data_IF_907469212793
#
_entry.id   IF_907469212793
#
_cell.length_a   1.000
_cell.length_b   1.000
_cell.length_c   1.000
_cell.angle_alpha   90.00
_cell.angle_beta   90.00
_cell.angle_gamma   90.00
#
_symmetry.space_group_name_H-M   'P 1'
#
loop_
_entity.id
_entity.type
_entity.pdbx_description
1 polymer ?
#
# COMPACT_ATOMS: atom_id res chain seq x y z
N UNK A 1 -6.53 10.39 11.40
CA UNK A 1 -5.84 9.60 10.82
C UNK A 1 -7.02 9.02 9.64
N UNK A 2 -7.95 8.65 10.10
CA UNK A 2 -9.05 8.62 8.84
C UNK A 2 -8.80 9.64 7.74
N UNK A 3 -9.32 10.93 8.00
CA UNK A 3 -8.92 11.49 7.01
C UNK A 3 -7.87 11.08 5.72
N UNK A 4 -6.45 10.73 5.90
CA UNK A 4 -5.42 9.92 5.31
C UNK A 4 -5.57 9.30 4.53
N UNK A 5 -6.39 8.53 5.46
CA UNK A 5 -6.86 6.73 4.59
C UNK A 5 -7.54 6.99 3.82
N UNK A 6 -9.41 8.24 3.74
CA UNK A 6 -9.61 8.40 3.22
C UNK A 6 -9.22 9.48 2.00
N UNK A 7 -8.23 9.53 1.85
CA UNK A 7 -7.09 10.34 0.45
C UNK A 7 -7.04 11.25 0.76
N UNK A 8 -7.24 12.32 1.85
CA UNK A 8 -7.67 13.73 1.89
C UNK A 8 -5.87 14.30 2.16
N UNK A 9 -5.11 14.94 1.38
CA UNK A 9 -3.90 15.44 1.25
C UNK A 9 -3.38 16.22 2.73
N UNK A 10 -2.06 15.95 2.84
CA UNK A 10 -1.52 16.09 3.83
C UNK A 10 -1.90 17.62 4.91
N UNK A 11 -1.33 18.64 3.60
CA UNK A 11 -1.94 19.99 3.94
C UNK A 11 -3.47 20.43 3.77
N UNK A 12 -4.61 19.51 2.89
CA UNK A 12 -5.88 20.23 3.78
C UNK A 12 -6.22 19.46 4.75
N UNK A 13 -5.44 18.71 5.09
CA UNK A 13 -5.60 17.77 7.19
C UNK A 13 -5.09 19.13 7.73
N UNK A 14 -4.21 19.29 7.25
CA UNK A 14 -3.81 21.00 8.35
C UNK A 14 -4.83 22.01 8.36
N UNK A 15 -5.52 22.34 7.03
CA UNK A 15 -6.51 23.65 6.97
C UNK A 15 -7.67 23.28 7.39
N UNK A 16 -8.21 21.90 7.41
CA UNK A 16 -9.10 21.68 8.42
C UNK A 16 -9.16 21.10 9.63
N UNK A 17 -7.73 21.04 10.08
CA UNK A 17 -6.96 21.10 11.50
C UNK A 17 -7.13 22.54 12.09
N UNK A 18 -7.04 23.59 11.33
CA UNK A 18 -7.31 24.71 11.88
C UNK A 18 -8.02 25.80 11.76
N UNK A 19 -8.87 24.78 10.95
CA UNK A 19 -10.27 25.86 10.78
C UNK A 19 -11.42 25.18 11.66
N UNK A 20 -11.66 23.87 12.00
CA UNK A 20 -11.96 23.33 13.11
C UNK A 20 -11.64 23.54 14.93
N UNK A 21 -10.40 23.30 14.81
CA UNK A 21 -10.22 23.34 16.09
C UNK A 21 -9.19 24.60 16.56
N UNK A 22 -8.98 25.87 15.27
CA UNK A 22 -8.17 26.65 15.99
C UNK A 22 -6.29 26.91 16.11
N UNK A 23 -5.87 25.35 15.65
CA UNK A 23 -4.57 24.56 16.29
C UNK A 23 -4.58 24.07 14.95
N UNK A 24 -3.23 24.24 14.06
CA UNK A 24 -2.84 23.30 13.08
C UNK A 24 -1.95 22.13 13.58
N UNK A 25 -2.22 21.17 12.61
CA UNK A 25 -1.68 19.89 13.08
C UNK A 25 -0.78 20.03 11.61
N UNK A 26 0.41 20.17 12.11
CA UNK A 26 1.47 20.44 11.03
C UNK A 26 1.70 18.76 10.07
N UNK A 27 2.32 19.69 8.56
CA UNK A 27 2.43 18.30 7.88
C UNK A 27 3.52 17.18 8.70
N UNK A 28 4.47 17.09 9.16
CA UNK A 28 5.40 16.53 10.31
C UNK A 28 4.80 15.94 11.23
N UNK A 29 3.48 16.05 11.86
CA UNK A 29 2.86 15.51 12.78
C UNK A 29 2.22 14.71 12.39
N UNK A 30 1.89 14.82 11.52
CA UNK A 30 0.65 14.06 10.27
C UNK A 30 1.16 13.23 9.76
N UNK A 31 2.52 13.05 9.52
CA UNK A 31 3.49 12.48 9.12
C UNK A 31 4.04 11.33 10.20
N UNK A 32 4.36 11.69 11.19
CA UNK A 32 4.59 11.00 12.36
C UNK A 32 3.81 10.00 12.98
N UNK A 33 2.22 10.68 12.67
CA UNK A 33 1.56 10.20 13.55
C UNK A 33 1.21 9.03 12.23
N UNK A 34 1.29 9.05 11.10
CA UNK A 34 1.10 8.04 9.95
C UNK A 34 2.13 6.91 9.87
N UNK A 35 3.60 6.95 10.63
CA UNK A 35 4.30 6.09 11.00
C UNK A 35 3.93 4.98 11.66
N UNK A 36 3.18 4.81 12.86
CA UNK A 36 2.25 3.87 13.48
C UNK A 36 1.59 2.54 11.98
N UNK A 37 0.99 3.71 10.70
CA UNK A 37 0.52 2.38 9.84
C UNK A 37 1.58 1.69 8.79
N UNK A 38 3.40 2.37 8.86
CA UNK A 38 3.93 1.30 8.30
C UNK A 38 4.25 0.21 8.93
N UNK A 39 4.30 -0.11 10.35
CA UNK A 39 4.46 -1.26 11.51
C UNK A 39 3.35 -1.90 10.99
N UNK A 40 2.35 -2.12 10.79
CA UNK A 40 0.94 -2.65 10.45
C UNK A 40 0.98 -3.13 9.05
N UNK A 41 1.77 -2.05 8.28
CA UNK A 41 2.06 -2.26 6.65
C UNK A 41 2.82 -3.70 6.44
N UNK A 42 4.48 -3.27 7.21
CA UNK A 42 5.09 -4.17 7.31
C UNK A 42 4.40 -5.77 8.13
N UNK A 43 3.69 -6.07 9.03
CA UNK A 43 3.06 -7.24 9.48
C UNK A 43 2.05 -7.56 8.51
N UNK A 44 1.31 -6.54 7.72
CA UNK A 44 0.70 -7.20 6.68
C UNK A 44 1.44 -7.85 5.22
N UNK A 45 2.51 -6.79 4.92
CA UNK A 45 3.65 -7.84 3.97
C UNK A 45 4.05 -8.83 4.26
N UNK A 46 4.31 -9.51 5.41
CA UNK A 46 5.19 -10.37 5.75
C UNK A 46 4.16 -11.45 6.28
N UNK A 47 3.09 -11.64 6.42
CA UNK A 47 2.01 -12.35 7.15
C UNK A 47 1.96 -13.69 6.10
N UNK A 48 1.94 -14.90 6.61
CA UNK A 48 1.79 -15.63 6.12
C UNK A 48 0.04 -16.26 5.68
N UNK A 49 -0.17 -16.27 4.30
CA UNK A 49 -1.58 -16.53 3.75
C UNK A 49 -1.25 -18.56 3.72
N UNK A 50 -2.83 -18.18 4.75
CA UNK A 50 -3.00 -19.50 5.00
C UNK A 50 -4.26 -20.02 4.39
N UNK A 51 -4.45 -19.11 3.79
CA UNK A 51 -6.18 -19.93 2.43
C UNK A 51 -5.64 -19.98 1.29
N UNK A 52 -6.98 -21.08 0.57
CA UNK A 52 -6.49 -21.62 -0.53
C UNK A 52 -6.74 -20.67 -1.43
N UNK A 53 -6.50 -20.40 -2.43
CA UNK A 53 -6.60 -19.64 -3.69
C UNK A 53 -7.06 -19.84 -4.92
N UNK A 54 -7.96 -20.28 -5.62
CA UNK A 54 -8.49 -21.29 -6.16
C UNK A 54 -7.82 -20.02 -7.71
N UNK A 55 -8.11 -18.74 -7.35
CA UNK A 55 -7.92 -17.84 -8.85
C UNK A 55 -6.97 -16.83 -8.12
N UNK A 56 -6.03 -16.87 -9.12
CA UNK A 56 -5.11 -15.45 -8.78
C UNK A 56 -5.03 -14.79 -9.91
N UNK A 57 -5.26 -12.90 -9.69
CA UNK A 57 -4.90 -12.09 -10.85
C UNK A 57 -3.84 -11.25 -10.24
N UNK A 58 -2.66 -11.09 -11.66
CA UNK A 58 -1.86 -10.40 -11.45
C UNK A 58 -2.27 -8.93 -12.09
N UNK A 59 -2.16 -7.53 -11.53
CA UNK A 59 -2.45 -6.36 -11.56
C UNK A 59 -1.20 -5.39 -12.17
N UNK A 60 -1.36 -4.43 -12.79
CA UNK A 60 -0.36 -3.48 -12.42
C UNK A 60 -0.23 -1.97 -12.42
N UNK A 61 -0.82 -1.23 -11.38
CA UNK A 61 -0.95 -0.05 -11.20
C UNK A 61 0.09 1.40 -11.66
N UNK A 62 0.25 2.17 -11.98
CA UNK A 62 0.85 3.26 -12.80
C UNK A 62 0.67 4.35 -11.72
N UNK A 63 1.49 4.75 -11.12
CA UNK A 63 1.27 6.05 -10.14
C UNK A 63 2.58 6.94 -10.58
N UNK A 64 1.84 8.38 -10.63
CA UNK A 64 3.13 9.17 -10.21
C UNK A 64 3.90 9.74 -9.14
N UNK A 65 5.12 8.97 -8.66
CA UNK A 65 6.08 9.38 -7.58
C UNK A 65 7.00 10.68 -7.73
N UNK A 66 7.18 11.72 -6.72
CA UNK A 66 8.10 12.77 -6.69
C UNK A 66 9.52 12.31 -5.91
N UNK A 67 10.75 12.03 -6.10
CA UNK A 67 11.96 11.54 -5.62
C UNK A 67 13.13 12.14 -6.12
N UNK A 68 13.88 13.64 -5.51
CA UNK A 68 15.08 14.00 -5.48
C UNK A 68 14.56 14.93 -6.65
N UNK A 69 13.12 15.29 -6.73
CA UNK A 69 13.40 16.96 -7.62
C UNK A 69 12.80 16.01 -9.05
N UNK A 70 12.27 15.16 -9.29
CA UNK A 70 11.82 14.46 -10.11
C UNK A 70 10.37 13.95 -10.27
N UNK A 71 9.33 13.71 -11.09
CA UNK A 71 8.29 12.96 -11.11
C UNK A 71 8.87 12.07 -11.87
N UNK A 72 8.50 10.72 -11.65
CA UNK A 72 8.60 9.37 -12.36
C UNK A 72 7.36 8.52 -12.33
N UNK A 73 7.13 7.83 -13.29
CA UNK A 73 6.22 6.69 -12.90
C UNK A 73 6.59 5.96 -12.43
N UNK A 74 6.25 5.11 -11.76
CA UNK A 74 6.69 4.04 -10.62
C UNK A 74 5.48 2.98 -10.97
N UNK A 75 5.83 1.59 -10.97
CA UNK A 75 5.01 0.71 -11.16
C UNK A 75 4.50 -0.21 -10.10
N UNK A 76 3.12 -0.21 -9.26
CA UNK A 76 3.10 -0.99 -8.43
C UNK A 76 2.19 -2.71 -8.91
N UNK A 77 2.64 -3.40 -8.57
CA UNK A 77 2.21 -4.66 -8.84
C UNK A 77 1.31 -5.48 -7.87
N UNK A 78 0.47 -5.70 -8.08
CA UNK A 78 -0.54 -6.08 -7.50
C UNK A 78 -1.00 -7.67 -7.54
N UNK A 79 -1.08 -8.51 -6.90
CA UNK A 79 -1.55 -9.74 -6.49
C UNK A 79 -2.98 -9.61 -5.99
N UNK A 80 -3.61 -10.30 -6.37
CA UNK A 80 -5.54 -10.63 -5.67
C UNK A 80 -5.64 -11.93 -6.00
N UNK A 81 -5.87 -12.59 -4.69
CA UNK A 81 -6.57 -13.45 -4.68
C UNK A 81 -7.93 -13.73 -4.73
N UNK A 82 -8.77 -14.89 -5.38
CA UNK A 82 -10.40 -14.86 -4.64
C UNK A 82 -10.22 -16.44 -3.69
N UNK A 83 -10.23 -16.24 -2.59
CA UNK A 83 -10.77 -17.37 -2.02
C UNK A 83 -11.60 -18.60 -2.26
N UNK A 84 -11.93 -19.44 -1.53
CA UNK A 84 -12.94 -20.57 -1.59
C UNK A 84 -14.06 -20.39 -1.28
N UNK A 85 -14.30 -19.06 -1.10
CA UNK A 85 -15.52 -18.53 -0.54
C UNK A 85 -16.33 -17.22 -1.78
N UNK A 86 -15.66 -17.38 -2.60
CA UNK A 86 -15.43 -16.45 -3.54
C UNK A 86 -14.98 -14.93 -3.56
N UNK A 87 -14.61 -14.47 -2.47
CA UNK A 87 -14.24 -12.91 -1.98
C UNK A 87 -12.43 -12.72 -1.96
N UNK A 88 -12.55 -11.64 -2.44
CA UNK A 88 -11.28 -11.13 -3.13
C UNK A 88 -10.64 -10.16 -1.93
N UNK A 89 -9.19 -10.55 -1.99
CA UNK A 89 -8.51 -10.21 -0.97
C UNK A 89 -6.80 -9.69 -1.77
N UNK A 90 -6.20 -8.53 -1.36
CA UNK A 90 -5.28 -8.47 -1.98
C UNK A 90 -4.33 -9.24 -0.64
N UNK A 91 -3.02 -9.82 -1.94
CA UNK A 91 -2.06 -10.90 -1.20
C UNK A 91 -1.23 -10.19 -1.13
N UNK A 92 -0.19 -9.31 -2.19
CA UNK A 92 0.77 -8.91 -2.18
C UNK A 92 0.64 -7.37 -2.86
N UNK A 93 1.22 -6.64 -2.50
CA UNK A 93 1.60 -5.04 -3.22
C UNK A 93 2.77 -4.73 -3.50
N UNK A 94 3.65 -4.33 -4.05
CA UNK A 94 4.93 -4.13 -4.46
C UNK A 94 5.62 -3.60 -5.17
N UNK A 95 6.03 -2.35 -5.37
CA UNK A 95 6.74 -1.26 -6.02
C UNK A 95 7.50 -2.39 -6.97
N UNK A 96 7.08 -2.28 -8.32
CA UNK A 96 7.62 -2.91 -9.50
C UNK A 96 8.85 -2.93 -10.44
N UNK A 97 9.92 -2.16 -9.60
CA UNK A 97 11.25 -2.22 -10.03
C UNK A 97 11.55 -3.70 -10.41
N UNK A 98 13.13 -3.82 -11.04
CA UNK A 98 13.36 -5.64 -10.98
C UNK A 98 13.17 -6.61 -9.64
N UNK A 99 13.57 -5.74 -8.79
CA UNK A 99 13.13 -6.27 -7.15
C UNK A 99 12.37 -6.96 -6.74
N UNK A 100 10.98 -5.78 -7.70
CA UNK A 100 9.56 -6.30 -7.09
C UNK A 100 9.34 -7.69 -7.79
N UNK A 101 9.54 -7.79 -9.17
CA UNK A 101 9.25 -8.51 -10.25
C UNK A 101 9.68 -9.47 -9.36
N UNK A 102 10.98 -9.79 -8.91
CA UNK A 102 11.64 -11.29 -8.58
C UNK A 102 11.55 -12.04 -7.22
N UNK A 103 10.23 -10.53 -6.65
CA UNK A 103 10.09 -11.27 -5.22
C UNK A 103 8.73 -11.47 -5.45
N UNK A 104 7.81 -11.33 -6.24
CA UNK A 104 6.65 -11.50 -7.37
C UNK A 104 6.66 -13.09 -7.62
N UNK A 105 7.69 -13.28 -8.59
CA UNK A 105 8.11 -14.45 -9.52
C UNK A 105 8.03 -15.61 -8.22
N UNK A 106 9.14 -15.32 -7.04
CA UNK A 106 9.05 -16.19 -5.92
C UNK A 106 8.14 -16.54 -5.17
N UNK A 107 6.82 -15.46 -5.26
CA UNK A 107 5.72 -15.66 -4.71
C UNK A 107 5.27 -16.81 -5.46
N UNK A 108 4.65 -16.47 -6.84
CA UNK A 108 3.97 -17.55 -7.80
C UNK A 108 4.65 -18.75 -8.11
N UNK A 109 5.53 -18.95 -7.24
CA UNK A 109 6.49 -20.54 -7.62
C UNK A 109 5.21 -21.38 -6.73
N UNK A 110 4.81 -22.45 -7.37
CA UNK A 110 3.73 -23.52 -6.31
C UNK A 110 5.08 -23.98 -5.69
N UNK A 111 4.02 -24.93 -4.51
CA UNK A 111 5.70 -25.92 -3.79
C UNK A 111 5.52 -26.78 -4.91
N UNK A 112 7.06 -27.64 -5.20
CA UNK A 112 7.45 -28.41 -5.22
C UNK A 112 6.67 -29.60 -5.09
N UNK A 113 5.73 -30.09 -5.78
CA UNK A 113 4.84 -31.66 -5.27
C UNK A 113 6.11 -32.64 -5.10
#
# INVERSE_FOLDING_TARGET
MEMYLAGVSVRRVEDITETLWGTKVSPSTTSKLNQKVFVQIDEWRNRQLTDEYPYVYLDRLYLKKFWGGEIRNIAILEVIGVNSEGYREVLVSIEGAERGQRKLAGFLKAPEG
#
